data_IF_698425345062
#
_entry.id   IF_698425345062
#
_cell.length_a   1.000
_cell.length_b   1.000
_cell.length_c   1.000
_cell.angle_alpha   90.00
_cell.angle_beta   90.00
_cell.angle_gamma   90.00
#
_symmetry.space_group_name_H-M   'P 1'
#
loop_
_entity.id
_entity.type
_entity.pdbx_description
1 polymer ?
#
# COMPACT_ATOMS: atom_id res chain seq x y z
N UNK A 1 30.30 -0.96 -22.01
CA UNK A 1 30.88 -0.54 -20.49
C UNK A 1 30.21 0.82 -20.59
N UNK A 2 29.79 0.86 -19.51
CA UNK A 2 28.87 2.09 -18.62
C UNK A 2 30.12 3.19 -18.29
N UNK A 3 29.85 4.40 -18.67
CA UNK A 3 30.92 5.09 -18.05
C UNK A 3 30.17 6.46 -16.81
N UNK A 4 31.33 6.36 -16.19
CA UNK A 4 31.22 7.17 -14.90
C UNK A 4 30.54 8.41 -15.13
N UNK A 5 30.37 8.98 -16.18
CA UNK A 5 29.14 9.98 -16.65
C UNK A 5 28.07 9.22 -16.39
N UNK A 6 27.59 8.04 -16.95
CA UNK A 6 26.21 7.83 -16.90
C UNK A 6 26.09 7.23 -15.17
N UNK A 7 27.27 7.04 -14.13
CA UNK A 7 26.65 6.82 -12.90
C UNK A 7 26.81 8.18 -12.34
N UNK A 8 27.27 9.08 -12.81
CA UNK A 8 27.19 10.56 -12.30
C UNK A 8 25.77 10.92 -12.57
N UNK A 9 25.01 10.51 -13.68
CA UNK A 9 23.62 11.14 -13.90
C UNK A 9 22.59 10.29 -12.76
N UNK A 10 22.98 9.17 -12.83
CA UNK A 10 21.95 8.69 -11.76
C UNK A 10 22.38 9.07 -10.65
N UNK A 11 23.30 9.39 -10.16
CA UNK A 11 23.32 9.92 -8.68
C UNK A 11 22.86 11.29 -8.56
N UNK A 12 23.52 11.78 -9.73
CA UNK A 12 22.53 13.34 -9.53
C UNK A 12 21.20 13.15 -9.50
N UNK A 13 20.43 12.43 -10.18
CA UNK A 13 18.94 12.22 -10.37
C UNK A 13 17.92 12.19 -8.93
N UNK A 14 19.14 11.48 -7.86
CA UNK A 14 18.85 10.48 -6.89
C UNK A 14 19.10 11.54 -5.62
N UNK A 15 20.04 11.95 -5.71
CA UNK A 15 20.55 12.88 -4.68
C UNK A 15 19.84 14.15 -4.15
N UNK A 16 19.19 14.63 -4.96
CA UNK A 16 18.39 15.51 -4.73
C UNK A 16 16.75 14.76 -3.90
N UNK A 17 16.35 13.73 -4.01
CA UNK A 17 15.42 13.10 -3.71
C UNK A 17 15.62 12.26 -2.29
N UNK A 18 16.96 11.67 -1.95
CA UNK A 18 17.44 11.76 -0.82
C UNK A 18 17.84 12.70 0.00
N UNK A 19 18.36 13.63 -0.48
CA UNK A 19 18.46 14.99 0.29
C UNK A 19 17.06 15.65 0.77
N UNK A 20 15.67 15.57 -0.10
CA UNK A 20 14.81 15.57 0.71
C UNK A 20 14.22 14.48 2.09
N UNK A 21 14.34 13.46 1.20
CA UNK A 21 14.01 11.98 2.31
C UNK A 21 15.32 12.48 3.90
N UNK A 22 16.45 12.91 3.93
CA UNK A 22 16.98 12.56 5.21
C UNK A 22 16.91 13.97 5.66
N UNK A 23 16.50 15.21 4.88
CA UNK A 23 16.09 16.40 5.83
C UNK A 23 15.19 16.34 6.60
N UNK A 24 13.79 15.53 5.92
CA UNK A 24 12.74 15.21 6.80
C UNK A 24 13.39 13.95 8.14
N UNK A 25 14.01 13.35 7.75
CA UNK A 25 14.30 12.26 9.02
C UNK A 25 15.45 13.08 10.00
N UNK A 26 15.90 13.91 9.38
CA UNK A 26 16.77 14.84 10.89
C UNK A 26 16.01 16.04 11.28
N UNK A 27 15.42 16.30 11.03
CA UNK A 27 14.28 17.23 11.21
C UNK A 27 13.64 16.78 12.45
N UNK A 28 12.96 15.67 12.49
CA UNK A 28 12.25 14.84 13.65
C UNK A 28 13.12 13.92 14.91
N UNK A 29 14.19 13.75 14.04
CA UNK A 29 15.56 12.78 14.77
C UNK A 29 15.98 13.00 15.37
N UNK A 30 17.51 14.34 14.86
CA UNK A 30 17.94 15.02 15.62
C UNK A 30 17.47 16.21 16.08
N UNK A 31 17.43 16.92 14.98
CA UNK A 31 16.73 18.21 15.06
C UNK A 31 15.21 18.93 16.15
N UNK A 32 14.63 17.58 16.16
CA UNK A 32 12.90 17.97 16.79
C UNK A 32 12.35 18.84 16.61
N UNK A 33 12.39 19.38 14.93
CA UNK A 33 11.91 20.63 14.79
C UNK A 33 10.41 20.12 14.35
N UNK A 34 9.51 19.14 14.18
CA UNK A 34 8.71 18.91 14.14
C UNK A 34 8.00 18.13 15.51
N UNK A 35 7.07 18.04 15.61
CA UNK A 35 5.99 17.41 16.55
C UNK A 35 5.51 15.74 15.01
N UNK A 36 4.71 14.90 16.28
CA UNK A 36 4.23 14.04 15.74
C UNK A 36 2.36 14.65 14.85
N UNK A 37 2.06 15.77 15.27
CA UNK A 37 0.84 15.93 14.90
C UNK A 37 1.66 16.41 13.82
N UNK A 38 2.21 17.69 13.79
CA UNK A 38 2.58 18.37 12.28
C UNK A 38 3.25 17.06 11.38
N UNK A 39 3.89 16.25 11.61
CA UNK A 39 4.14 15.31 10.39
C UNK A 39 3.07 14.58 10.08
N UNK A 40 2.07 14.20 10.44
CA UNK A 40 0.75 14.32 10.77
C UNK A 40 -0.31 14.95 9.31
N UNK A 41 0.32 16.18 9.73
CA UNK A 41 -0.60 17.18 9.30
C UNK A 41 0.44 17.54 7.67
N UNK A 42 1.62 17.43 7.97
CA UNK A 42 2.29 17.40 6.55
C UNK A 42 2.15 16.13 5.39
N UNK A 43 2.18 14.79 5.82
CA UNK A 43 1.40 13.97 5.17
C UNK A 43 0.57 13.67 4.52
N UNK A 44 -0.50 14.31 5.49
CA UNK A 44 -1.93 14.56 5.34
C UNK A 44 -2.08 15.57 4.13
N UNK A 45 -1.53 16.92 3.60
CA UNK A 45 -1.22 17.93 2.52
C UNK A 45 -0.81 16.67 1.45
N UNK A 46 0.42 16.08 2.02
CA UNK A 46 1.22 15.00 0.69
C UNK A 46 -0.07 13.97 0.75
N UNK A 47 -0.86 13.36 1.07
CA UNK A 47 -1.67 12.90 0.33
C UNK A 47 -2.66 13.07 -0.46
N UNK A 48 -3.57 13.97 0.06
CA UNK A 48 -4.66 14.81 -0.15
C UNK A 48 -4.43 15.64 -1.55
N UNK A 49 -3.19 16.08 -1.81
CA UNK A 49 -2.92 17.33 -2.86
C UNK A 49 -1.77 16.92 -3.34
N UNK A 50 -0.84 16.77 -2.74
CA UNK A 50 0.78 16.60 -3.78
C UNK A 50 0.93 15.44 -4.56
N UNK A 51 0.50 14.20 -3.92
CA UNK A 51 0.36 12.85 -4.69
C UNK A 51 -1.02 12.56 -5.97
N UNK A 52 -1.91 13.24 -5.62
CA UNK A 52 -2.47 13.16 -6.26
C UNK A 52 -2.67 14.36 -7.48
N UNK A 53 -2.28 15.45 -7.39
CA UNK A 53 -1.66 16.41 -8.62
C UNK A 53 -0.09 15.75 -9.50
N UNK A 54 0.40 14.71 -8.22
CA UNK A 54 1.92 14.44 -9.62
C UNK A 54 1.40 13.16 -10.29
N UNK A 55 0.68 12.58 -9.49
CA UNK A 55 -0.73 11.65 -10.54
C UNK A 55 -1.25 11.74 -11.50
N UNK A 56 -1.93 13.10 -11.48
CA UNK A 56 -2.41 13.88 -12.11
C UNK A 56 -1.36 13.99 -13.27
N UNK A 57 -0.76 14.55 -13.07
CA UNK A 57 0.13 15.60 -14.30
C UNK A 57 0.74 13.88 -14.59
N UNK A 58 1.50 12.72 -14.23
CA UNK A 58 2.14 11.83 -14.71
C UNK A 58 1.14 11.18 -15.65
N UNK A 59 0.09 10.76 -14.93
CA UNK A 59 -0.67 10.15 -16.26
C UNK A 59 -1.11 11.07 -17.84
N UNK A 60 -1.46 11.90 -16.93
CA UNK A 60 -2.35 13.13 -18.47
C UNK A 60 -1.03 13.21 -19.44
N UNK A 61 0.34 13.30 -18.77
CA UNK A 61 1.58 12.94 -20.40
C UNK A 61 1.37 11.87 -21.01
N UNK A 62 0.54 10.88 -20.71
CA UNK A 62 1.04 9.46 -21.26
C UNK A 62 0.17 9.16 -22.38
N UNK A 63 0.76 8.83 -23.37
CA UNK A 63 -0.26 8.64 -24.87
C UNK A 63 -0.87 7.28 -25.01
N UNK A 64 -2.14 7.01 -24.41
CA UNK A 64 -2.82 5.35 -24.07
C UNK A 64 -2.97 5.16 -25.39
N UNK A 65 -2.49 5.67 -26.66
CA UNK A 65 -2.75 4.85 -28.17
C UNK A 65 -1.35 4.50 -28.54
N UNK A 66 -0.43 4.75 -27.84
CA UNK A 66 1.07 4.31 -28.45
C UNK A 66 1.75 4.02 -27.04
N UNK A 67 0.90 2.88 -26.57
CA UNK A 67 1.38 1.99 -25.33
C UNK A 67 2.22 1.13 -25.46
N UNK A 68 3.20 0.28 -24.88
CA UNK A 68 4.25 -0.19 -25.00
C UNK A 68 3.52 -1.99 -24.31
N UNK A 69 2.33 -2.34 -25.04
CA UNK A 69 1.58 -3.72 -24.83
C UNK A 69 2.69 -4.65 -24.43
N UNK A 70 3.87 -5.12 -24.58
CA UNK A 70 5.02 -6.37 -24.75
C UNK A 70 5.60 -5.67 -23.22
N UNK A 71 5.69 -4.50 -22.86
CA UNK A 71 6.32 -4.60 -21.87
C UNK A 71 5.39 -4.27 -20.65
N UNK A 72 4.14 -4.05 -21.07
CA UNK A 72 2.74 -3.96 -20.12
C UNK A 72 2.20 -5.37 -19.36
N UNK A 73 2.20 -6.08 -20.56
CA UNK A 73 1.99 -7.27 -20.51
C UNK A 73 2.91 -8.46 -19.51
N UNK A 74 4.43 -8.30 -19.69
CA UNK A 74 5.02 -8.91 -19.32
C UNK A 74 4.94 -7.98 -17.41
N UNK A 75 5.04 -7.06 -17.03
CA UNK A 75 4.42 -6.46 -16.17
C UNK A 75 3.38 -7.46 -15.25
N UNK A 76 1.77 -7.41 -15.80
CA UNK A 76 0.96 -7.53 -15.57
C UNK A 76 0.77 -9.00 -15.60
N UNK A 77 2.05 -9.98 -16.55
CA UNK A 77 2.15 -11.30 -15.98
C UNK A 77 2.99 -11.80 -15.05
N UNK A 78 4.01 -10.53 -15.03
CA UNK A 78 4.63 -11.55 -13.49
C UNK A 78 3.95 -11.55 -12.02
N UNK A 79 2.66 -10.29 -12.07
CA UNK A 79 1.54 -10.00 -11.25
C UNK A 79 0.56 -11.13 -11.14
N UNK A 80 0.46 -11.47 -12.18
CA UNK A 80 -0.55 -12.81 -12.52
C UNK A 80 0.16 -14.14 -11.56
N UNK A 81 1.30 -14.44 -12.43
CA UNK A 81 2.61 -15.20 -12.10
C UNK A 81 2.86 -15.46 -10.81
N UNK A 82 2.94 -14.49 -9.74
CA UNK A 82 3.10 -14.11 -8.73
C UNK A 82 1.77 -14.46 -7.75
N UNK A 83 0.64 -14.25 -8.38
CA UNK A 83 -0.79 -14.43 -7.61
C UNK A 83 -0.92 -15.80 -7.76
N UNK A 84 -0.81 -16.27 -8.99
CA UNK A 84 -0.98 -17.88 -8.64
C UNK A 84 -0.31 -18.84 -8.24
N UNK A 85 1.31 -18.38 -8.02
CA UNK A 85 2.16 -19.61 -6.91
C UNK A 85 1.66 -18.94 -5.75
N UNK A 86 1.34 -18.00 -5.50
CA UNK A 86 0.80 -17.83 -3.69
C UNK A 86 -0.32 -18.31 -3.56
N UNK A 87 -1.08 -18.47 -4.70
CA UNK A 87 -2.87 -19.03 -4.49
C UNK A 87 -1.86 -20.32 -3.98
N UNK A 88 -1.56 -21.23 -4.78
CA UNK A 88 -0.90 -22.90 -4.88
C UNK A 88 -0.29 -22.82 -3.55
N UNK A 89 0.65 -21.89 -3.59
CA UNK A 89 1.49 -21.96 -2.18
C UNK A 89 0.52 -21.91 -0.95
N UNK A 90 -0.74 -21.41 -0.88
CA UNK A 90 -1.24 -20.67 0.39
C UNK A 90 -2.21 -22.56 0.21
N UNK A 91 -2.96 -23.16 -0.80
CA UNK A 91 -3.67 -24.17 -1.15
C UNK A 91 -3.06 -25.55 -1.04
N UNK A 92 -1.89 -25.49 -1.13
CA UNK A 92 -0.75 -26.85 -1.24
C UNK A 92 0.10 -26.96 0.15
N UNK A 93 0.18 -25.86 0.50
CA UNK A 93 1.10 -25.55 2.06
C UNK A 93 0.30 -25.57 3.59
N UNK A 94 0.55 -26.33 4.64
CA UNK A 94 0.73 -26.25 5.98
C UNK A 94 0.57 -24.90 6.44
N UNK A 95 1.26 -24.45 5.98
CA UNK A 95 2.15 -23.11 6.43
C UNK A 95 1.43 -22.17 5.64
N UNK A 96 0.68 -22.24 4.48
CA UNK A 96 0.10 -20.84 4.00
C UNK A 96 -1.36 -20.17 4.76
N UNK A 97 -0.69 -18.86 4.37
CA UNK A 97 -2.12 -17.91 5.07
C UNK A 97 -2.06 -17.04 4.05
N UNK A 98 -3.27 -16.58 3.68
CA UNK A 98 -4.03 -15.54 3.15
C UNK A 98 -3.27 -13.98 3.17
N UNK A 99 -2.91 -13.85 4.49
CA UNK A 99 -2.14 -13.18 5.34
C UNK A 99 -0.74 -13.02 4.67
N UNK A 100 0.10 -14.17 4.58
CA UNK A 100 1.58 -13.94 3.92
C UNK A 100 1.23 -13.54 2.61
N UNK A 101 0.18 -14.25 1.70
CA UNK A 101 0.17 -14.01 0.37
C UNK A 101 0.07 -12.61 0.04
N UNK A 102 -0.70 -11.74 1.39
CA UNK A 102 -0.49 -10.58 0.74
C UNK A 102 0.33 -9.78 1.12
N UNK A 103 1.04 -10.10 1.90
CA UNK A 103 2.48 -9.58 2.30
C UNK A 103 3.66 -9.73 1.45
N UNK A 104 3.42 -10.78 0.55
CA UNK A 104 4.28 -11.26 -0.21
C UNK A 104 4.04 -10.76 -1.96
N UNK A 105 2.45 -10.99 -1.79
CA UNK A 105 2.16 -10.18 -3.05
C UNK A 105 2.57 -8.78 -3.13
N UNK A 106 2.22 -8.31 -1.94
CA UNK A 106 3.07 -6.44 -2.32
C UNK A 106 4.25 -6.49 -2.26
N UNK A 107 5.05 -7.42 -1.59
CA UNK A 107 6.82 -6.78 -1.52
C UNK A 107 7.24 -7.33 -3.41
N UNK A 108 6.91 -8.13 -3.54
CA UNK A 108 7.18 -8.46 -4.66
C UNK A 108 7.10 -7.67 -5.90
N UNK A 109 5.59 -6.84 -6.00
CA UNK A 109 5.29 -6.96 -6.90
C UNK A 109 4.66 -5.30 -7.24
N UNK A 110 4.79 -4.38 -5.89
CA UNK A 110 4.73 -2.88 -5.88
C UNK A 110 5.63 -2.40 -5.78
N UNK A 111 6.30 -2.02 -6.63
CA UNK A 111 7.23 -0.93 -6.11
C UNK A 111 7.13 0.23 -6.26
N UNK A 112 7.60 1.33 -5.02
CA UNK A 112 7.46 2.68 -5.78
C UNK A 112 8.13 3.66 -7.30
N UNK A 113 7.66 2.99 -8.15
CA UNK A 113 7.30 3.46 -9.68
C UNK A 113 7.19 4.95 -9.70
N UNK A 114 6.32 5.67 -8.92
CA UNK A 114 6.43 7.29 -9.64
C UNK A 114 7.08 8.17 -8.69
N UNK A 115 7.43 7.67 -7.78
CA UNK A 115 7.92 8.81 -7.09
C UNK A 115 9.62 8.34 -6.88
N UNK A 116 10.42 6.98 -7.18
CA UNK A 116 11.73 6.69 -7.78
C UNK A 116 12.06 6.41 -9.07
N UNK A 117 10.92 5.66 -9.64
CA UNK A 117 10.93 4.94 -10.64
C UNK A 117 11.37 5.88 -11.95
N UNK A 118 10.79 6.66 -12.58
CA UNK A 118 10.51 7.63 -13.33
C UNK A 118 11.85 8.48 -13.56
N UNK A 119 12.39 9.52 -12.01
CA UNK A 119 13.77 10.07 -12.36
C UNK A 119 14.80 8.99 -12.49
N UNK A 120 15.06 7.81 -11.53
CA UNK A 120 15.76 6.97 -11.83
C UNK A 120 16.23 6.24 -12.90
N UNK A 121 15.10 5.63 -13.91
CA UNK A 121 15.24 5.03 -15.21
C UNK A 121 15.67 5.67 -16.33
N UNK A 122 15.03 7.31 -16.38
CA UNK A 122 15.70 8.54 -16.98
C UNK A 122 17.05 9.00 -16.82
N UNK A 123 17.59 8.89 -15.78
CA UNK A 123 18.99 9.09 -15.77
C UNK A 123 19.62 8.07 -16.35
N UNK A 124 19.02 6.36 -15.67
CA UNK A 124 19.77 5.32 -16.45
C UNK A 124 19.69 4.78 -18.42
N UNK A 125 18.60 4.76 -18.53
CA UNK A 125 17.98 4.26 -19.73
C UNK A 125 17.90 5.82 -20.95
N UNK A 126 17.46 6.46 -20.37
CA UNK A 126 17.01 8.06 -21.49
C UNK A 126 15.76 8.16 -21.41
N UNK A 127 14.98 9.38 -21.96
CA UNK A 127 13.63 10.04 -21.63
C UNK A 127 12.82 8.54 -22.30
N UNK A 128 13.02 8.24 -22.84
CA UNK A 128 11.86 6.92 -23.56
C UNK A 128 11.00 6.30 -22.20
N UNK A 129 12.00 5.98 -21.25
CA UNK A 129 11.22 5.42 -19.71
C UNK A 129 10.65 5.97 -18.96
N UNK A 130 10.35 7.16 -18.89
CA UNK A 130 9.07 8.36 -18.65
C UNK A 130 7.49 7.49 -19.24
N UNK A 131 7.73 7.73 -20.78
CA UNK A 131 6.50 7.24 -20.90
C UNK A 131 6.22 5.24 -20.40
N UNK A 132 7.34 4.37 -20.23
CA UNK A 132 7.04 3.59 -19.97
C UNK A 132 6.41 3.31 -18.21
N UNK A 133 7.06 4.12 -17.51
CA UNK A 133 6.62 4.23 -15.65
C UNK A 133 5.59 4.91 -16.13
N UNK A 134 5.22 5.66 -16.69
CA UNK A 134 3.76 6.30 -16.38
C UNK A 134 2.72 5.24 -16.85
N UNK A 135 3.45 4.24 -18.29
CA UNK A 135 2.20 3.20 -18.60
C UNK A 135 1.87 2.26 -17.10
N UNK A 136 3.62 1.76 -16.46
CA UNK A 136 3.02 1.10 -15.04
C UNK A 136 2.23 1.74 -14.11
N UNK A 137 2.63 2.95 -13.59
CA UNK A 137 1.56 4.00 -12.70
C UNK A 137 0.54 3.36 -13.03
N UNK A 138 -0.16 3.89 -14.16
CA UNK A 138 -1.73 3.50 -14.82
C UNK A 138 -2.37 2.42 -14.34
N UNK A 139 -1.32 1.61 -15.10
CA UNK A 139 -1.96 0.40 -14.78
C UNK A 139 -1.91 -0.24 -13.35
N UNK A 140 -0.86 0.19 -12.50
CA UNK A 140 -0.47 -0.44 -10.97
C UNK A 140 -1.90 0.31 -10.51
N UNK A 141 -2.18 1.53 -10.43
CA UNK A 141 -3.43 1.97 -9.76
C UNK A 141 -4.30 1.70 -10.07
N UNK A 142 -4.77 1.70 -11.28
CA UNK A 142 -6.25 1.21 -11.49
C UNK A 142 -6.68 -0.35 -11.16
N UNK A 143 -5.67 -1.48 -11.63
CA UNK A 143 -5.63 -2.49 -11.59
C UNK A 143 -5.10 -3.31 -10.47
N UNK A 144 -3.81 -3.02 -10.08
CA UNK A 144 -2.68 -4.05 -8.95
C UNK A 144 -3.24 -3.51 -7.77
N UNK A 145 -3.61 -1.47 -7.77
CA UNK A 145 -4.23 -1.45 -6.07
C UNK A 145 -5.18 -1.74 -5.62
N UNK A 146 -6.07 -1.79 -6.70
CA UNK A 146 -7.48 -1.79 -6.38
C UNK A 146 -7.47 -3.68 -5.79
N UNK A 147 -6.85 -4.23 -7.08
CA UNK A 147 -6.83 -6.18 -6.44
C UNK A 147 -6.42 -6.18 -5.09
N UNK A 148 -4.93 -5.13 -4.41
CA UNK A 148 -4.68 -5.28 -3.57
C UNK A 148 -5.27 -5.03 -2.18
N UNK A 149 -6.34 -3.59 -2.83
CA UNK A 149 -7.46 -3.43 -1.51
C UNK A 149 -8.90 -4.06 -1.46
N UNK A 150 -9.15 -5.20 -2.65
CA UNK A 150 -9.83 -6.21 -2.76
C UNK A 150 -9.30 -7.34 -1.75
N UNK A 151 -8.16 -7.84 -1.69
CA UNK A 151 -7.60 -8.67 -0.84
C UNK A 151 -7.04 -7.68 0.72
N UNK A 152 -7.21 -6.77 0.80
CA UNK A 152 -7.65 -6.32 2.23
C UNK A 152 -8.68 -6.03 2.74
N UNK A 153 -9.67 -5.80 2.35
CA UNK A 153 -11.13 -5.87 2.18
C UNK A 153 -11.76 -7.24 2.54
N UNK A 154 -11.12 -8.45 1.38
CA UNK A 154 -11.58 -9.88 1.79
C UNK A 154 -11.17 -10.50 3.34
N UNK A 155 -9.79 -9.91 3.56
CA UNK A 155 -9.14 -10.66 4.93
C UNK A 155 -10.09 -9.70 6.31
N UNK A 156 -10.95 -8.33 6.09
CA UNK A 156 -11.28 -7.82 6.50
C UNK A 156 -12.68 -8.51 7.48
N UNK A 157 -13.28 -8.80 5.66
CA UNK A 157 -14.79 -9.25 5.43
C UNK A 157 -14.68 -10.67 6.32
N UNK A 158 -13.64 -11.37 6.37
CA UNK A 158 -13.16 -12.88 7.07
C UNK A 158 -13.13 -12.59 8.34
N UNK A 159 -12.33 -11.91 8.50
CA UNK A 159 -12.09 -11.46 10.24
C UNK A 159 -13.70 -11.58 11.15
N UNK A 160 -14.35 -10.51 10.30
CA UNK A 160 -15.67 -9.65 10.80
C UNK A 160 -16.13 -10.95 11.11
N UNK A 161 -16.67 -11.48 9.48
CA UNK A 161 -17.61 -12.66 10.04
C UNK A 161 -17.08 -13.94 10.58
N UNK A 162 -16.12 -14.18 10.51
CA UNK A 162 -15.43 -15.31 11.45
C UNK A 162 -15.72 -14.72 13.21
N UNK A 163 -15.44 -13.79 13.42
CA UNK A 163 -15.53 -13.19 14.65
C UNK A 163 -17.09 -13.34 15.22
N UNK A 164 -18.12 -12.52 13.95
CA UNK A 164 -19.32 -12.28 14.62
C UNK A 164 -20.53 -13.90 14.63
N UNK A 165 -20.19 -14.25 13.68
CA UNK A 165 -20.42 -15.41 13.02
C UNK A 165 -20.27 -17.22 12.96
N UNK A 166 -19.18 -17.32 14.15
CA UNK A 166 -17.99 -18.78 14.01
C UNK A 166 -19.22 -19.69 13.85
N UNK A 167 -20.44 -19.63 14.06
CA UNK A 167 -21.19 -21.54 13.40
C UNK A 167 -22.38 -21.06 12.44
N UNK A 168 -22.74 -19.69 12.23
CA UNK A 168 -23.75 -19.44 11.40
C UNK A 168 -23.62 -18.59 10.54
N UNK A 169 -22.57 -18.41 9.84
CA UNK A 169 -22.27 -17.60 8.86
C UNK A 169 -22.45 -18.25 7.41
N UNK A 170 -22.68 -19.82 7.18
CA UNK A 170 -23.50 -20.46 6.15
C UNK A 170 -24.78 -20.04 6.27
N UNK A 171 -25.17 -19.43 7.16
CA UNK A 171 -26.98 -18.91 7.23
C UNK A 171 -27.04 -17.66 6.57
N UNK A 172 -25.80 -16.83 6.29
CA UNK A 172 -25.92 -15.53 5.66
C UNK A 172 -26.57 -15.42 4.74
N UNK A 173 -27.82 -15.15 3.79
CA UNK A 173 -28.11 -14.81 2.93
C UNK A 173 -27.69 -13.74 2.18
N UNK A 174 -28.23 -12.26 3.16
CA UNK A 174 -27.66 -11.17 2.49
C UNK A 174 -26.41 -10.63 4.00
N UNK A 175 -25.61 -9.78 3.35
CA UNK A 175 -24.96 -9.15 4.16
C UNK A 175 -25.11 -7.65 3.25
N UNK A 176 -25.57 -6.56 4.03
CA UNK A 176 -25.30 -4.95 4.07
C UNK A 176 -24.51 -4.67 4.70
N UNK A 177 -24.02 -3.45 4.30
CA UNK A 177 -23.26 -2.38 5.11
C UNK A 177 -23.60 -1.24 4.78
N UNK A 178 -24.18 -0.81 5.82
CA UNK A 178 -24.45 0.59 6.13
C UNK A 178 -23.61 1.60 5.62
N UNK A 179 -23.87 2.71 5.06
CA UNK A 179 -23.36 4.12 4.28
C UNK A 179 -22.51 4.37 5.36
N UNK A 180 -22.26 4.23 6.78
CA UNK A 180 -21.68 4.94 7.97
C UNK A 180 -20.24 4.49 7.67
N UNK A 181 -20.10 2.40 7.47
CA UNK A 181 -19.18 2.48 7.64
C UNK A 181 -18.18 2.41 6.36
N UNK A 182 -16.68 2.33 5.65
CA UNK A 182 -16.24 2.81 5.35
C UNK A 182 -14.55 1.81 4.49
N UNK A 183 -14.50 1.11 5.51
CA UNK A 183 -13.65 0.13 5.50
C UNK A 183 -14.09 -0.82 6.29
N UNK A 184 -13.81 -2.31 6.37
CA UNK A 184 -13.72 -3.08 6.78
C UNK A 184 -11.80 -3.49 7.66
N UNK A 185 -11.58 -2.45 8.32
CA UNK A 185 -10.03 -2.81 8.47
C UNK A 185 -10.57 -2.66 9.89
N UNK A 186 -11.35 -3.14 10.75
CA UNK A 186 -11.73 -3.44 12.45
C UNK A 186 -10.53 -2.29 13.35
N UNK A 187 -10.56 -0.87 12.62
CA UNK A 187 -10.01 0.21 13.60
C UNK A 187 -11.49 0.99 14.20
N UNK A 188 -12.48 0.79 13.26
CA UNK A 188 -13.73 1.37 13.71
C UNK A 188 -14.64 0.06 14.88
N UNK A 189 -15.07 0.21 15.84
CA UNK A 189 -15.90 -1.34 16.70
C UNK A 189 -17.40 -1.58 15.44
N UNK A 190 -17.09 -2.37 14.81
CA UNK A 190 -18.59 -2.45 13.83
C UNK A 190 -19.27 -3.80 14.57
N UNK A 191 -20.89 -3.81 14.17
CA UNK A 191 -21.41 -4.63 14.68
C UNK A 191 -22.22 -4.80 13.69
N UNK A 192 -22.51 -5.95 13.44
CA UNK A 192 -23.77 -6.55 12.69
C UNK A 192 -24.60 -7.41 13.17
N UNK A 193 -25.87 -6.88 12.79
CA UNK A 193 -27.00 -7.12 13.52
C UNK A 193 -27.28 -8.15 12.28
N UNK A 194 -28.05 -9.44 13.29
CA UNK A 194 -28.25 -10.41 11.96
C UNK A 194 -29.83 -10.24 12.73
N UNK A 195 -31.00 -10.30 11.50
CA UNK A 195 -32.11 -10.10 11.61
C UNK A 195 -32.28 -11.74 10.95
N UNK A 196 -33.27 -12.83 11.32
CA UNK A 196 -33.36 -13.94 10.64
C UNK A 196 -34.99 -13.91 9.90
N UNK A 197 -34.47 -13.68 8.52
CA UNK A 197 -36.14 -13.83 8.05
C UNK A 197 -37.06 -14.84 7.52
N UNK A 198 -37.66 -14.78 7.24
CA UNK A 198 -39.53 -15.72 7.26
C UNK A 198 -38.90 -17.04 6.89
N UNK A 199 -37.96 -17.08 6.45
CA UNK A 199 -37.50 -18.72 5.13
C UNK A 199 -36.26 -19.23 6.28
N UNK A 200 -35.98 -18.42 7.41
CA UNK A 200 -34.84 -19.31 8.15
C UNK A 200 -33.75 -18.72 8.25
N UNK A 201 -33.54 -17.50 7.37
CA UNK A 201 -31.99 -16.75 6.75
C UNK A 201 -31.56 -15.89 7.44
N UNK A 202 -30.49 -15.58 7.25
CA UNK A 202 -29.85 -14.58 8.01
C UNK A 202 -29.71 -13.31 7.42
N UNK A 203 -30.15 -11.95 7.52
CA UNK A 203 -29.99 -11.01 6.77
C UNK A 203 -28.92 -10.45 8.12
N UNK A 204 -27.93 -9.64 7.41
CA UNK A 204 -27.12 -9.43 8.50
C UNK A 204 -26.89 -7.73 7.87
N UNK A 205 -26.67 -6.79 8.52
CA UNK A 205 -26.67 -5.48 8.44
C UNK A 205 -25.19 -5.34 9.31
N UNK A 206 -23.99 -4.55 9.03
CA UNK A 206 -23.07 -4.06 9.27
C UNK A 206 -23.27 -2.43 9.48
N UNK A 207 -22.75 -2.12 11.05
CA UNK A 207 -23.13 -0.84 11.24
C UNK A 207 -22.07 -0.45 11.85
N UNK A 208 -21.44 1.02 12.71
CA UNK A 208 -20.62 1.55 13.08
C UNK A 208 -20.61 1.84 14.39
N UNK A 209 -20.64 1.54 14.92
CA UNK A 209 -21.14 1.82 16.64
C UNK A 209 -20.92 3.10 17.32
N UNK A 210 -20.53 4.45 16.23
CA UNK A 210 -20.46 5.58 16.43
C UNK A 210 -21.54 6.68 16.67
N UNK A 211 -23.05 5.69 16.18
CA UNK A 211 -24.33 6.38 16.22
C UNK A 211 -24.87 5.57 17.40
N UNK A 212 -24.48 4.49 17.83
CA UNK A 212 -25.34 3.90 18.71
C UNK A 212 -24.87 4.47 20.61
N UNK A 213 -24.11 5.19 20.42
CA UNK A 213 -23.92 6.28 21.45
C UNK A 213 -23.47 7.70 21.16
N UNK A 214 -24.33 8.02 20.66
CA UNK A 214 -24.44 9.60 21.05
C UNK A 214 -25.88 10.64 20.62
N UNK A 215 -26.36 10.70 22.05
CA UNK A 215 -27.13 11.99 22.42
C UNK A 215 -26.38 12.79 23.32
N UNK A 216 -25.05 13.17 23.03
CA UNK A 216 -24.23 13.53 23.79
C UNK A 216 -23.02 14.19 23.02
N UNK A 217 -22.59 15.43 22.89
CA UNK A 217 -21.25 16.12 22.10
C UNK A 217 -21.66 16.02 20.58
N UNK A 218 -21.95 17.06 20.20
CA UNK A 218 -21.57 17.90 18.82
C UNK A 218 -19.84 17.76 19.51
N UNK A 219 -18.93 18.03 18.41
CA UNK A 219 -17.95 18.95 18.02
C UNK A 219 -16.92 16.94 18.90
N UNK A 220 -16.33 16.82 17.45
CA UNK A 220 -15.43 16.52 16.67
C UNK A 220 -15.65 15.03 15.57
N UNK A 221 -16.15 15.76 14.14
CA UNK A 221 -15.80 14.61 13.19
C UNK A 221 -14.73 14.84 12.60
N UNK A 222 -13.74 13.61 13.14
CA UNK A 222 -12.45 13.36 12.16
C UNK A 222 -12.63 12.19 11.12
N UNK A 223 -12.83 13.48 10.46
CA UNK A 223 -13.16 13.19 8.76
C UNK A 223 -11.73 12.37 8.36
N UNK A 224 -12.00 11.29 8.58
CA UNK A 224 -11.55 9.74 8.08
C UNK A 224 -11.37 9.39 6.88
N UNK A 225 -10.61 11.06 5.75
CA UNK A 225 -10.36 10.89 4.67
C UNK A 225 -9.48 9.22 4.42
N UNK A 226 -10.10 8.19 3.59
CA UNK A 226 -9.66 7.09 3.65
C UNK A 226 -8.45 7.14 2.71
N UNK A 227 -7.64 5.69 3.32
CA UNK A 227 -6.55 5.97 2.47
C UNK A 227 -5.80 6.95 2.80
N UNK A 228 -5.07 7.48 4.03
CA UNK A 228 -4.04 8.17 4.15
C UNK A 228 -2.69 7.51 3.30
N UNK A 229 -2.50 7.64 2.17
CA UNK A 229 -1.19 7.62 1.44
C UNK A 229 0.06 7.46 2.82
N UNK A 230 0.44 7.96 3.62
CA UNK A 230 1.28 7.88 4.61
C UNK A 230 0.63 8.31 6.13
N UNK A 231 0.23 6.82 6.51
CA UNK A 231 -0.37 6.99 8.17
C UNK A 231 0.80 7.30 8.90
N UNK A 232 0.17 7.93 9.75
CA UNK A 232 0.87 8.49 10.97
C UNK A 232 -0.22 7.72 11.97
N UNK A 233 0.96 7.17 13.21
CA UNK A 233 0.41 6.63 14.04
C UNK A 233 -0.59 7.90 14.91
N UNK A 234 -2.12 8.27 14.98
CA UNK A 234 -2.53 8.82 16.01
C UNK A 234 -2.04 8.82 17.16
N UNK A 235 -1.94 10.03 17.94
CA UNK A 235 -1.99 10.01 19.17
C UNK A 235 -2.83 9.78 20.28
N UNK A 236 -1.97 7.91 20.32
CA UNK A 236 -3.26 7.32 21.30
C UNK A 236 -1.77 6.02 21.80
N UNK A 237 -0.71 5.97 21.37
CA UNK A 237 0.11 4.74 21.61
C UNK A 237 1.55 5.51 22.38
N UNK A 238 1.29 6.51 23.07
CA UNK A 238 2.58 7.08 23.97
C UNK A 238 1.61 7.70 25.07
N UNK A 239 1.06 6.57 26.20
CA UNK A 239 0.45 6.53 27.28
C UNK A 239 1.12 5.96 27.68
N UNK A 240 2.20 5.41 28.23
CA UNK A 240 2.97 4.28 28.71
C UNK A 240 4.67 4.92 29.41
N UNK A 241 4.02 4.63 30.79
CA UNK A 241 5.15 4.36 31.90
C UNK A 241 5.85 5.94 32.71
N UNK A 242 5.27 6.83 32.34
CA UNK A 242 5.29 8.28 33.96
C UNK A 242 4.03 8.02 34.26
N UNK A 243 2.97 7.62 34.23
CA UNK A 243 1.58 7.87 35.18
C UNK A 243 1.45 6.55 35.60
N UNK A 244 2.24 5.33 35.82
CA UNK A 244 1.90 4.15 35.99
C UNK A 244 2.84 3.83 37.61
N UNK A 245 3.83 4.70 37.59
CA UNK A 245 4.94 4.55 38.94
C UNK A 245 4.11 5.28 40.21
N UNK A 246 3.55 6.48 39.52
CA UNK A 246 2.77 6.98 41.09
C UNK A 246 1.45 6.48 41.06
N UNK A 247 0.85 5.32 40.95
CA UNK A 247 -0.50 4.82 41.09
C UNK A 247 0.00 3.31 41.71
N UNK A 248 1.57 3.32 41.72
CA UNK A 248 1.54 1.75 42.49
C UNK A 248 1.69 1.75 44.00
N UNK A 249 1.90 2.94 44.88
CA UNK A 249 1.72 2.95 46.26
C UNK A 249 0.01 2.61 46.82
N UNK A 250 -0.92 2.92 46.30
CA UNK A 250 -1.93 2.62 46.64
C UNK A 250 -2.97 1.54 46.45
N UNK A 251 -3.55 0.82 47.20
CA UNK A 251 -4.15 -0.41 47.09
C UNK A 251 -4.01 -1.47 46.76
N UNK A 252 -3.57 -2.60 47.71
CA UNK A 252 -3.40 -4.27 47.51
C UNK A 252 -4.80 -4.30 47.77
N UNK A 253 -5.69 -5.12 46.39
CA UNK A 253 -6.43 -6.11 46.96
C UNK A 253 -6.51 -7.23 45.94
N UNK A 254 -6.23 -8.26 46.13
CA UNK A 254 -6.37 -9.49 44.92
C UNK A 254 -7.78 -10.09 44.10
N UNK A 255 -7.87 -9.62 42.97
CA UNK A 255 -8.41 -10.58 41.66
C UNK A 255 -7.41 -11.15 41.15
N UNK A 256 -7.25 -12.50 41.69
CA UNK A 256 -6.42 -13.38 40.74
C UNK A 256 -7.31 -14.18 40.16
N UNK A 257 -7.46 -13.09 38.49
CA UNK A 257 -8.10 -14.09 37.38
C UNK A 257 -6.78 -14.57 36.96
N UNK A 258 -7.28 -16.17 37.11
CA UNK A 258 -6.51 -17.02 36.54
C UNK A 258 -6.12 -17.04 35.14
N UNK A 259 -5.11 -16.17 34.61
CA UNK A 259 -4.87 -16.41 32.92
C UNK A 259 -4.79 -17.81 33.18
N UNK A 260 -5.97 -18.61 32.49
CA UNK A 260 -5.34 -19.71 31.86
C UNK A 260 -4.76 -19.33 30.22
N UNK A 261 -3.28 -20.21 30.91
CA UNK A 261 -2.56 -20.64 29.61
C UNK A 261 -3.06 -21.50 28.98
N UNK A 262 -4.12 -21.08 27.76
CA UNK A 262 -4.34 -22.27 26.90
C UNK A 262 -3.74 -23.21 26.36
N UNK A 263 -2.61 -24.09 26.94
CA UNK A 263 -2.13 -25.09 26.80
C UNK A 263 -3.24 -25.12 25.22
N UNK A 264 -2.84 -25.25 23.83
CA UNK A 264 -2.92 -25.23 22.59
C UNK A 264 -3.25 -26.91 22.47
N UNK A 265 -4.33 -27.34 23.35
CA UNK A 265 -5.10 -28.77 22.76
C UNK A 265 -5.12 -28.47 21.20
N UNK A 266 -4.34 -29.96 20.72
CA UNK A 266 -4.43 -29.95 19.36
C UNK A 266 -5.79 -30.79 19.22
N UNK A 267 -7.02 -29.65 19.18
CA UNK A 267 -8.22 -30.07 19.16
C UNK A 267 -8.16 -30.44 17.43
N UNK A 268 -8.24 -31.45 16.55
CA UNK A 268 -7.67 -32.33 15.29
C UNK A 268 -9.53 -31.89 14.91
N UNK A 269 -9.76 -30.60 15.26
CA UNK A 269 -11.04 -29.97 14.21
C UNK A 269 -10.97 -29.45 12.90
N UNK A 270 -10.80 -29.68 12.13
CA UNK A 270 -11.23 -29.65 10.91
C UNK A 270 -12.53 -28.65 10.69
N UNK A 271 -12.97 -28.24 11.40
CA UNK A 271 -14.14 -27.45 11.73
C UNK A 271 -14.27 -26.49 10.28
N UNK A 272 -14.29 -26.55 8.71
CA UNK A 272 -14.34 -25.82 7.88
C UNK A 272 -14.99 -24.75 8.11
N UNK A 273 -14.94 -23.79 8.68
CA UNK A 273 -15.33 -22.34 8.94
C UNK A 273 -16.35 -22.09 7.92
N UNK A 274 -17.95 -22.27 8.23
CA UNK A 274 -18.77 -22.03 6.84
C UNK A 274 -19.07 -20.79 6.72
N UNK A 275 -18.03 -20.70 5.22
CA UNK A 275 -18.55 -18.95 4.86
C UNK A 275 -19.62 -18.99 4.22
N UNK A 276 -20.22 -17.28 4.54
CA UNK A 276 -21.55 -17.12 3.69
C UNK A 276 -21.21 -17.73 2.15
N UNK A 277 -22.62 -17.76 1.61
CA UNK A 277 -22.55 -18.18 -0.36
C UNK A 277 -21.68 -16.82 -0.89
N UNK A 278 -20.83 -17.91 -1.94
CA UNK A 278 -19.46 -16.44 -3.06
C UNK A 278 -20.08 -15.17 -3.38
N UNK A 279 -21.58 -15.44 -3.79
CA UNK A 279 -22.17 -14.12 -4.42
C UNK A 279 -22.32 -13.07 -3.17
N UNK A 280 -22.35 -13.32 -1.73
CA UNK A 280 -22.95 -12.53 -0.84
C UNK A 280 -21.55 -11.55 -0.32
N UNK A 281 -20.54 -12.50 -0.66
CA UNK A 281 -19.18 -12.02 -0.19
C UNK A 281 -18.52 -11.44 -0.60
N UNK A 282 -18.57 -11.60 -2.60
CA UNK A 282 -18.25 -10.75 -3.67
C UNK A 282 -19.00 -9.30 -3.55
N UNK A 283 -20.02 -9.53 -3.48
CA UNK A 283 -21.24 -8.59 -3.33
C UNK A 283 -20.47 -7.08 -2.25
N UNK A 284 -20.45 -7.67 -1.08
CA UNK A 284 -19.65 -7.05 0.07
C UNK A 284 -18.57 -6.24 -0.10
N UNK A 285 -17.53 -7.24 -0.54
CA UNK A 285 -16.20 -6.52 -1.13
C UNK A 285 -16.06 -5.45 -2.27
N UNK A 286 -16.87 -5.80 -3.23
CA UNK A 286 -17.20 -5.29 -4.38
C UNK A 286 -17.73 -3.43 -3.84
N UNK A 287 -18.50 -3.70 -2.85
CA UNK A 287 -19.69 -2.48 -2.19
C UNK A 287 -18.26 -1.72 -1.39
N UNK A 288 -17.65 -2.70 -0.42
CA UNK A 288 -16.44 -1.61 0.31
C UNK A 288 -15.64 -0.74 -0.64
N UNK A 289 -15.20 -1.84 -1.57
CA UNK A 289 -13.90 -1.33 -2.52
C UNK A 289 -14.35 -0.11 -3.53
N UNK A 290 -15.15 -0.20 -3.97
CA UNK A 290 -16.09 1.05 -4.60
C UNK A 290 -16.01 2.03 -3.37
N UNK A 291 -16.66 1.67 -2.18
CA UNK A 291 -16.21 3.13 -1.30
C UNK A 291 -15.54 3.94 -1.10
N UNK A 292 -14.53 2.98 -0.95
CA UNK A 292 -12.96 3.31 -0.42
C UNK A 292 -12.24 4.07 -1.25
N UNK A 293 -12.40 3.37 -2.85
CA UNK A 293 -12.03 3.94 -3.97
C UNK A 293 -12.71 5.39 -4.36
N UNK A 294 -13.84 5.36 -4.08
CA UNK A 294 -14.55 6.95 -4.04
C UNK A 294 -13.92 7.95 -3.16
N UNK A 295 -13.51 7.54 -2.28
CA UNK A 295 -12.82 8.57 -1.03
C UNK A 295 -10.93 8.80 -0.97
N UNK A 296 -10.99 8.49 -2.02
CA UNK A 296 -9.61 8.27 -2.00
C UNK A 296 -8.88 9.31 -2.88
N UNK A 297 -8.31 10.60 -2.88
CA UNK A 297 -8.06 11.25 -3.78
C UNK A 297 -7.19 11.10 -4.67
N UNK A 298 -6.47 10.06 -4.95
CA UNK A 298 -5.23 9.62 -6.00
C UNK A 298 -5.99 8.49 -6.89
N UNK A 299 -7.32 7.97 -6.60
CA UNK A 299 -7.94 7.05 -7.43
C UNK A 299 -8.81 8.28 -8.62
N UNK A 300 -9.09 9.41 -8.04
CA UNK A 300 -9.73 10.85 -8.83
C UNK A 300 -8.54 11.05 -9.73
N UNK A 301 -7.81 11.70 -9.13
CA UNK A 301 -6.78 11.98 -9.88
C UNK A 301 -6.02 11.15 -11.05
N UNK A 302 -6.20 9.53 -10.69
CA UNK A 302 -5.87 8.87 -11.63
C UNK A 302 -7.26 8.73 -13.03
N UNK A 303 -7.79 8.49 -12.33
CA UNK A 303 -9.00 8.55 -13.38
C UNK A 303 -9.31 9.89 -14.14
N UNK A 304 -8.92 11.45 -13.63
CA UNK A 304 -8.86 12.42 -14.65
C UNK A 304 -8.11 12.36 -15.04
N UNK A 305 -6.71 12.10 -14.99
CA UNK A 305 -5.71 12.05 -15.59
C UNK A 305 -5.72 11.37 -16.54
N UNK A 306 -6.56 9.55 -16.84
CA UNK A 306 -6.72 9.02 -17.83
C UNK A 306 -7.77 9.65 -18.91
N UNK A 307 -8.63 10.01 -18.59
CA UNK A 307 -9.96 10.89 -19.01
C UNK A 307 -9.47 11.90 -19.95
N UNK A 308 -8.81 12.75 -19.10
CA UNK A 308 -8.07 13.95 -20.03
C UNK A 308 -6.53 13.35 -21.12
N UNK A 309 -6.01 12.29 -20.53
CA UNK A 309 -4.88 11.82 -21.70
C UNK A 309 -5.82 11.08 -22.76
N UNK A 310 -6.97 10.64 -22.87
CA UNK A 310 -7.42 10.12 -23.58
C UNK A 310 -8.20 11.46 -24.89
N UNK A 311 -8.83 12.34 -23.73
CA UNK A 311 -9.12 13.70 -24.84
C UNK A 311 -8.03 14.05 -25.44
N UNK A 312 -7.01 14.28 -25.11
CA UNK A 312 -5.66 15.05 -25.14
C UNK A 312 -5.35 14.34 -26.63
N UNK A 313 -5.11 13.39 -26.57
CA UNK A 313 -4.16 12.74 -27.56
C UNK A 313 -5.37 12.41 -28.95
N UNK A 314 -7.02 11.89 -28.17
CA UNK A 314 -7.64 11.97 -29.48
C UNK A 314 -8.22 13.05 -30.42
N UNK A 315 -8.07 14.10 -29.94
CA UNK A 315 -8.48 15.35 -30.19
C UNK A 315 -7.95 16.31 -30.50
N UNK A 316 -6.14 16.37 -29.70
CA UNK A 316 -5.35 16.74 -29.92
C UNK A 316 -5.60 18.26 -29.62
N UNK A 317 -6.36 18.63 -28.30
CA UNK A 317 -6.57 19.47 -27.76
C UNK A 317 -5.69 19.92 -26.67
N UNK A 318 -4.95 20.89 -26.78
CA UNK A 318 -3.68 21.60 -25.72
C UNK A 318 -4.47 21.90 -24.57
N UNK A 319 -3.87 21.11 -23.38
CA UNK A 319 -4.46 21.70 -22.26
C UNK A 319 -4.29 23.39 -21.85
N UNK A 320 -4.87 24.47 -21.52
CA UNK A 320 -4.64 25.65 -21.57
C UNK A 320 -3.25 25.92 -20.75
N UNK A 321 -2.62 27.02 -21.15
CA UNK A 321 -1.36 27.19 -20.19
C UNK A 321 -1.45 27.36 -18.80
N UNK A 322 -2.61 28.10 -18.43
CA UNK A 322 -3.17 28.31 -16.96
C UNK A 322 -2.84 26.99 -16.00
N UNK A 323 -4.29 26.18 -16.60
CA UNK A 323 -4.19 24.88 -15.68
C UNK A 323 -2.89 24.16 -15.66
N UNK A 324 -2.03 23.90 -17.09
CA UNK A 324 -0.65 23.09 -17.21
C UNK A 324 0.57 24.18 -16.35
N UNK A 325 0.55 25.09 -16.26
CA UNK A 325 1.10 25.78 -15.18
C UNK A 325 0.92 25.55 -13.66
N UNK A 326 -0.56 25.59 -13.45
CA UNK A 326 -1.01 25.36 -11.60
C UNK A 326 -0.69 23.87 -11.27
N UNK A 327 -0.66 22.90 -12.10
CA UNK A 327 -0.55 21.53 -12.57
C UNK A 327 1.42 21.23 -12.05
N UNK A 328 1.65 21.70 -13.51
CA UNK A 328 3.31 21.52 -13.31
C UNK A 328 4.11 22.47 -11.53
N UNK A 329 3.80 23.28 -10.90
CA UNK A 329 3.87 23.97 -9.91
C UNK A 329 3.64 22.50 -8.56
N UNK A 330 2.49 22.36 -8.68
CA UNK A 330 1.89 21.73 -7.56
C UNK A 330 2.84 20.09 -7.64
N UNK A 331 3.04 19.47 -8.58
CA UNK A 331 3.46 18.18 -9.15
C UNK A 331 4.78 18.30 -8.64
N UNK A 332 5.75 18.84 -9.97
CA UNK A 332 6.93 19.19 -9.30
C UNK A 332 7.42 19.41 -7.88
N UNK A 333 6.51 20.20 -7.02
CA UNK A 333 6.67 20.44 -5.17
C UNK A 333 6.53 18.81 -4.62
N UNK A 334 4.86 18.43 -5.66
CA UNK A 334 4.95 17.15 -5.16
C UNK A 334 6.11 15.84 -5.08
N UNK A 335 6.65 15.76 -5.97
CA UNK A 335 8.00 14.54 -5.89
C UNK A 335 8.92 15.09 -4.75
N UNK A 336 8.94 16.23 -4.59
CA UNK A 336 9.93 16.52 -3.53
C UNK A 336 9.25 16.15 -1.99
N UNK A 337 8.19 16.38 -2.02
CA UNK A 337 7.28 16.61 -0.72
C UNK A 337 6.57 15.24 -0.39
N UNK A 338 6.62 14.07 -1.31
CA UNK A 338 6.34 12.72 -1.16
C UNK A 338 7.69 11.80 -0.48
N UNK A 339 8.31 12.61 -0.98
CA UNK A 339 10.01 11.93 -0.58
C UNK A 339 10.23 12.65 0.66
N UNK A 340 10.03 14.23 1.07
CA UNK A 340 10.17 14.73 2.51
C UNK A 340 9.10 13.84 3.46
N UNK A 341 7.62 13.72 3.08
CA UNK A 341 6.94 12.69 3.52
C UNK A 341 7.27 11.53 3.62
N UNK A 342 8.07 10.57 3.13
CA UNK A 342 8.97 9.33 3.60
C UNK A 342 9.58 9.70 4.14
N UNK A 343 10.50 10.40 4.38
CA UNK A 343 11.61 10.58 5.70
C UNK A 343 10.87 11.08 7.01
N UNK A 344 10.01 11.48 6.82
CA UNK A 344 8.79 12.04 8.13
C UNK A 344 8.72 10.16 9.07
N UNK A 345 7.52 9.73 7.65
CA UNK A 345 7.51 8.20 8.34
C UNK A 345 8.28 7.63 8.64
N UNK A 346 9.82 7.32 7.90
CA UNK A 346 10.76 7.15 8.50
C UNK A 346 11.23 6.98 9.80
N UNK A 347 11.57 8.40 10.13
CA UNK A 347 11.56 8.48 11.49
C UNK A 347 10.87 8.72 12.38
N UNK A 348 9.50 8.43 12.53
CA UNK A 348 8.20 8.62 12.95
C UNK A 348 8.61 6.83 13.64
N UNK A 349 8.72 5.65 12.67
CA UNK A 349 8.46 4.61 13.18
C UNK A 349 9.44 3.95 14.51
N UNK A 350 9.02 3.48 15.82
CA UNK A 350 9.64 2.97 16.88
C UNK A 350 11.06 2.95 17.07
N UNK A 351 11.17 1.87 15.71
CA UNK A 351 12.19 1.06 15.56
C UNK A 351 12.37 0.89 13.89
N UNK A 352 13.55 1.25 13.83
CA UNK A 352 14.20 0.58 12.59
C UNK A 352 13.79 -0.65 11.73
N UNK A 353 14.58 -1.46 13.08
CA UNK A 353 14.47 -2.92 12.59
C UNK A 353 13.11 -3.14 13.24
N UNK A 354 11.69 -3.16 13.24
CA UNK A 354 10.95 -3.61 13.46
C UNK A 354 10.57 -4.92 14.21
N UNK A 355 10.68 -5.91 12.57
CA UNK A 355 10.53 -6.85 12.13
C UNK A 355 12.40 -7.88 12.50
N UNK A 356 12.35 -9.21 13.46
CA UNK A 356 13.86 -9.23 13.67
C UNK A 356 14.09 -9.66 12.53
N UNK A 357 15.80 -9.47 12.76
CA UNK A 357 16.72 -9.49 11.67
C UNK A 357 16.29 -9.74 10.63
N UNK A 358 16.02 -11.84 10.83
CA UNK A 358 15.95 -12.43 10.19
C UNK A 358 14.95 -12.31 8.59
N UNK A 359 13.69 -11.77 9.39
CA UNK A 359 12.33 -11.46 8.42
C UNK A 359 12.56 -10.01 7.69
N UNK A 360 13.52 -9.01 8.34
CA UNK A 360 13.94 -7.91 7.03
C UNK A 360 15.07 -8.47 6.10
N UNK A 361 15.94 -9.55 6.34
CA UNK A 361 16.37 -9.75 5.47
C UNK A 361 16.04 -10.46 4.35
N UNK A 362 14.58 -11.35 4.74
CA UNK A 362 13.86 -12.33 3.95
C UNK A 362 13.22 -11.21 2.97
N UNK A 363 12.62 -10.41 3.83
CA UNK A 363 12.15 -8.90 2.87
C UNK A 363 12.55 -8.39 1.54
N UNK A 364 14.13 -8.38 1.98
CA UNK A 364 15.12 -7.08 1.01
C UNK A 364 15.43 -8.36 0.29
N UNK A 365 15.43 -9.39 0.15
CA UNK A 365 15.69 -10.65 -0.49
C UNK A 365 14.81 -10.92 -1.67
N UNK A 366 13.01 -11.30 -0.96
CA UNK A 366 11.95 -10.98 -1.95
C UNK A 366 11.87 -9.30 -2.94
N UNK A 367 12.29 -8.74 -2.28
CA UNK A 367 12.13 -7.17 -3.19
C UNK A 367 13.11 -7.01 -4.40
N UNK A 368 14.54 -7.65 -3.64
CA UNK A 368 15.68 -6.92 -4.45
C UNK A 368 16.61 -8.31 -5.62
N UNK A 369 15.79 -9.65 -5.08
CA UNK A 369 15.92 -10.61 -5.88
C UNK A 369 15.06 -11.17 -6.35
N UNK A 370 14.12 -11.77 -5.93
CA UNK A 370 12.77 -12.79 -6.25
C UNK A 370 12.20 -11.95 -7.62
N UNK A 371 11.72 -10.37 -7.01
CA UNK A 371 11.15 -9.55 -7.87
C UNK A 371 11.37 -9.12 -9.24
N UNK A 372 12.80 -9.00 -9.25
CA UNK A 372 13.79 -8.83 -10.22
C UNK A 372 13.68 -10.29 -11.27
N UNK A 373 13.66 -11.36 -10.52
CA UNK A 373 13.64 -12.58 -11.30
C UNK A 373 12.60 -13.35 -12.08
N UNK A 374 11.90 -12.94 -11.37
CA UNK A 374 10.58 -13.30 -11.84
C UNK A 374 9.92 -11.97 -12.86
N UNK A 375 10.11 -11.10 -13.32
CA UNK A 375 10.01 -10.31 -14.00
C UNK A 375 11.05 -10.37 -15.14
N UNK A 376 12.03 -10.92 -14.99
CA UNK A 376 13.11 -11.29 -15.90
C UNK A 376 12.63 -12.84 -16.96
N UNK A 377 11.89 -13.21 -15.89
CA UNK A 377 11.20 -14.85 -16.78
C UNK A 377 10.18 -14.11 -17.57
N UNK A 378 9.26 -13.54 -17.08
CA UNK A 378 7.72 -13.23 -17.76
C UNK A 378 8.51 -12.33 -18.77
N UNK A 379 9.18 -11.26 -18.70
CA UNK A 379 9.08 -10.49 -20.13
C UNK A 379 10.31 -11.49 -20.88
N UNK A 380 11.57 -12.46 -20.61
CA UNK A 380 11.32 -13.30 -21.71
C UNK A 380 10.71 -13.88 -22.51
N UNK A 381 9.80 -14.56 -21.60
CA UNK A 381 8.65 -15.22 -22.32
C UNK A 381 7.68 -14.40 -23.25
N UNK A 382 7.46 -13.20 -23.11
CA UNK A 382 7.05 -11.86 -23.65
C UNK A 382 7.60 -11.08 -24.69
N UNK A 383 8.97 -12.31 -25.26
CA UNK A 383 10.25 -11.62 -25.92
C UNK A 383 10.29 -10.68 -26.00
N UNK A 384 11.03 -9.80 -24.59
CA UNK A 384 11.33 -8.40 -24.37
C UNK A 384 12.94 -8.89 -24.41
N UNK A 385 13.28 -8.01 -25.08
CA UNK A 385 15.20 -8.34 -24.81
C UNK A 385 15.96 -6.45 -25.49
N UNK A 386 16.95 -6.79 -25.11
CA UNK A 386 18.02 -5.55 -24.77
C UNK A 386 16.92 -4.48 -24.03
N UNK A 387 17.64 -3.44 -24.08
CA UNK A 387 17.34 -2.22 -23.02
C UNK A 387 15.78 -2.53 -22.21
N UNK A 388 15.20 -2.89 -23.04
CA UNK A 388 13.54 -3.03 -22.58
C UNK A 388 13.52 -3.81 -21.31
N UNK A 389 14.37 -5.08 -21.58
CA UNK A 389 14.60 -5.91 -20.49
C UNK A 389 15.20 -5.52 -19.16
N UNK A 390 16.23 -4.94 -19.37
CA UNK A 390 17.08 -3.64 -18.69
C UNK A 390 16.19 -2.83 -18.08
N UNK A 391 15.20 -2.64 -18.16
CA UNK A 391 14.12 -1.17 -17.69
C UNK A 391 13.36 -1.85 -17.34
N UNK A 392 12.65 -3.40 -17.15
CA UNK A 392 11.98 -4.26 -16.62
C UNK A 392 12.29 -4.71 -15.54
N UNK A 393 13.66 -5.15 -15.76
CA UNK A 393 14.58 -6.06 -14.39
C UNK A 393 15.11 -4.38 -13.41
N UNK A 394 15.37 -3.73 -13.96
CA UNK A 394 15.95 -2.29 -12.64
C UNK A 394 14.79 -1.84 -11.79
N UNK A 395 13.40 -1.42 -12.58
CA UNK A 395 11.90 -1.08 -12.15
C UNK A 395 11.44 -2.11 -11.65
N UNK A 396 11.50 -3.61 -11.55
CA UNK A 396 11.27 -4.34 -10.57
C UNK A 396 12.15 -4.48 -9.33
N UNK A 397 13.44 -3.68 -9.55
CA UNK A 397 14.29 -4.14 -8.34
C UNK A 397 14.78 -2.15 -7.20
N UNK A 398 13.35 -1.45 -7.80
CA UNK A 398 13.07 -0.24 -7.24
C UNK A 398 12.50 -0.74 -5.42
N UNK A 399 12.62 0.26 -4.92
CA UNK A 399 12.24 0.09 -3.52
C UNK A 399 10.08 0.00 -3.74
N UNK A 400 10.50 -0.82 -2.07
CA UNK A 400 8.81 -0.92 -2.29
C UNK A 400 8.17 0.65 -1.84
N UNK A 401 7.02 0.38 -2.80
CA UNK A 401 5.86 1.48 -3.05
C UNK A 401 5.46 1.89 -0.75
N UNK A 402 5.18 3.24 -0.74
CA UNK A 402 4.75 3.04 0.33
C UNK A 402 2.95 2.63 0.53
N UNK A 403 2.73 2.68 -0.16
CA UNK A 403 0.71 2.28 -0.45
C UNK A 403 0.51 0.63 0.06
N UNK A 404 1.64 -0.38 -0.47
CA UNK A 404 1.20 -1.26 0.36
C UNK A 404 1.48 -1.52 1.97
N UNK A 405 2.39 -0.57 2.67
CA UNK A 405 2.47 -0.28 4.07
C UNK A 405 1.15 0.25 4.62
N UNK A 406 0.52 1.12 3.83
CA UNK A 406 -0.65 1.84 4.39
C UNK A 406 -1.59 0.96 4.50
N UNK A 407 -2.02 0.29 3.48
CA UNK A 407 -3.29 -0.86 3.60
C UNK A 407 -2.96 -1.92 4.63
N UNK A 408 -1.16 -2.20 4.93
CA UNK A 408 -1.06 -3.06 5.75
C UNK A 408 -0.95 -2.60 7.04
N UNK A 409 -0.64 -1.25 7.55
CA UNK A 409 -1.00 -0.65 8.56
C UNK A 409 -2.95 -0.06 9.16
N UNK A 410 -3.37 0.28 8.05
CA UNK A 410 -4.71 0.21 8.22
C UNK A 410 -5.22 -0.92 8.54
N UNK A 411 -5.23 -2.11 7.72
CA UNK A 411 -5.76 -3.77 7.84
C UNK A 411 -5.25 -4.33 9.20
N UNK A 412 -4.32 -4.29 9.63
CA UNK A 412 -3.22 -4.58 10.70
C UNK A 412 -2.35 -5.80 10.65
N UNK A 413 -2.02 -5.51 9.23
CA UNK A 413 -1.23 -6.95 8.52
C UNK A 413 -0.17 -6.81 8.39
N UNK A 414 1.11 -7.18 9.00
CA UNK A 414 2.17 -7.10 9.29
C UNK A 414 2.85 -5.80 8.49
N UNK A 415 2.58 -4.86 8.49
CA UNK A 415 2.89 -3.22 8.98
C UNK A 415 4.06 -3.31 9.06
N UNK A 416 4.76 -4.01 9.73
CA UNK A 416 6.53 -3.76 10.62
C UNK A 416 7.05 -4.36 9.16
N UNK A 417 7.12 -5.17 8.49
CA UNK A 417 7.75 -6.10 7.52
C UNK A 417 7.28 -5.47 6.17
N UNK A 418 6.35 -4.44 5.93
CA UNK A 418 6.31 -3.51 4.99
C UNK A 418 7.31 -2.38 5.20
N UNK A 419 7.14 -1.34 6.53
CA UNK A 419 7.97 -0.06 6.96
C UNK A 419 9.17 -0.90 6.64
N UNK A 420 9.78 -2.18 7.08
CA UNK A 420 11.30 -2.19 7.72
C UNK A 420 11.51 -2.23 5.26
N UNK A 421 10.56 -2.86 4.88
CA UNK A 421 10.98 -3.35 3.38
C UNK A 421 10.69 -1.57 2.77
N UNK A 422 10.22 -1.34 2.85
CA UNK A 422 10.59 0.74 2.39
C UNK A 422 11.67 1.31 2.97
N UNK A 423 11.21 1.65 4.33
CA UNK A 423 13.00 2.11 5.10
C UNK A 423 14.20 0.86 4.47
N UNK A 424 14.23 0.04 4.65
CA UNK A 424 15.83 -0.42 4.46
C UNK A 424 15.58 -0.25 2.30
N UNK A 425 14.67 -0.48 2.03
CA UNK A 425 14.65 -0.96 0.08
C UNK A 425 14.95 0.76 -0.07
N UNK A 426 14.42 2.14 0.64
CA UNK A 426 15.17 3.25 0.34
C UNK A 426 16.64 3.56 0.42
N UNK A 427 17.35 3.04 1.65
CA UNK A 427 18.58 2.94 1.75
C UNK A 427 19.61 2.09 1.12
N UNK A 428 18.98 1.11 0.65
CA UNK A 428 20.14 -0.11 -0.54
C UNK A 428 19.22 -0.29 -2.08
N UNK A 429 18.08 0.90 -2.33
CA UNK A 429 18.20 0.77 -3.56
C UNK A 429 18.99 1.63 -4.69
N UNK A 430 19.70 2.50 -3.89
CA UNK A 430 20.95 2.91 -4.86
C UNK A 430 22.14 2.47 -4.91
N UNK A 431 22.52 1.13 -4.11
CA UNK A 431 23.64 0.56 -4.09
C UNK A 431 23.12 -0.59 -5.46
N UNK A 432 22.28 -0.98 -4.94
CA UNK A 432 21.77 -2.46 -5.81
C UNK A 432 21.19 -2.13 -7.45
N UNK A 433 20.50 -0.90 -7.01
CA UNK A 433 20.17 -0.34 -8.78
C UNK A 433 21.22 -0.34 -9.66
N UNK A 434 22.42 0.56 -8.90
CA UNK A 434 23.90 0.79 -9.69
C UNK A 434 24.41 -0.24 -10.17
N UNK A 435 24.38 -1.92 -8.97
CA UNK A 435 24.84 -2.55 -9.36
C UNK A 435 23.88 -3.67 -10.44
N UNK A 436 22.74 -3.80 -10.33
CA UNK A 436 21.76 -4.33 -11.47
C UNK A 436 22.58 -3.10 -13.20
N UNK A 437 22.70 -2.67 -13.25
CA UNK A 437 22.78 -1.38 -14.28
C UNK A 437 24.41 -1.73 -14.90
N UNK A 438 25.17 -1.83 -14.12
CA UNK A 438 26.58 -2.77 -14.16
C UNK A 438 26.48 -3.67 -14.41
N UNK A 439 26.10 -4.89 -14.13
CA UNK A 439 25.64 -6.49 -14.64
C UNK A 439 25.13 -6.44 -15.85
N UNK A 440 23.80 -5.98 -15.97
CA UNK A 440 22.77 -5.96 -17.08
C UNK A 440 23.71 -4.89 -18.62
N UNK A 441 24.44 -3.98 -18.09
CA UNK A 441 25.08 -2.94 -19.07
C UNK A 441 26.17 -4.03 -19.91
N UNK A 442 26.76 -5.36 -18.90
CA UNK A 442 28.12 -5.67 -19.70
C UNK A 442 27.27 -7.14 -20.26
N UNK A 443 26.19 -7.37 -19.55
CA UNK A 443 25.30 -8.81 -20.37
C UNK A 443 25.00 -8.07 -21.66
#
# INVERSE_FOLDING_TARGET
MIKGKDIYEVVAALVPLYLALFLAYGSVRWLKIFTQEQCSGISRFVSVFAVPFLSFDFISSNNPYTMNLRFLAADSLQKIVVLLALFLFNTFTKWGSIDWSITLFSLITLPNTLVMGDPLLKAMYGEFTHALMTQIVVLQSVIWYTLLLVLFEYRGAKLLISEQFPETAGSIATLRVDSSVSSLNGREPLHADAEVGENGQLHVVVRSMSRSVSMASSFHKSYSTGVEIYPFPSSREQTTVHELEEIREGIEHPVMGRRRELSIEEDDGNKRQQMPRVSVMIKLILTMVWRNLLRNPNAWASVFGLVWSLIFFRWNIAMPKIVRKCIDIISHTGLGMAMFSLGLFMALQPKIITCGKTRATISLVIRFLIGPAVILATSKAMSIHGVLLNVAIVQAALPQGIVPFVFAKEYNLHPDILSTAVIFGMVVALPVTIIYYVVLGVL
#
